data_IF_029732026660
#
_entry.id   IF_029732026660
#
_cell.length_a   1.000
_cell.length_b   1.000
_cell.length_c   1.000
_cell.angle_alpha   90.00
_cell.angle_beta   90.00
_cell.angle_gamma   90.00
#
_symmetry.space_group_name_H-M   'P 1'
#
loop_
_entity.id
_entity.type
_entity.pdbx_description
1 polymer ?
#
# COMPACT_ATOMS: atom_id res chain seq x y z
N UNK A 1 -20.84 -0.09 -12.55
CA UNK A 1 -21.83 0.27 -11.31
C UNK A 1 -21.35 -0.96 -10.58
N UNK A 2 -21.42 -1.88 -10.39
CA UNK A 2 -21.39 -3.32 -9.44
C UNK A 2 -20.14 -3.62 -9.17
N UNK A 3 -19.41 -3.62 -9.73
CA UNK A 3 -18.11 -4.26 -9.17
C UNK A 3 -17.13 -2.52 -8.46
N UNK A 4 -17.81 -1.57 -8.36
CA UNK A 4 -16.90 0.18 -7.80
C UNK A 4 -17.36 -0.58 -6.49
N UNK A 5 -19.01 -0.91 -6.59
CA UNK A 5 -19.55 -1.22 -5.01
C UNK A 5 -19.20 -1.73 -4.28
N UNK A 6 -19.03 -3.43 -4.68
CA UNK A 6 -18.01 -4.32 -4.30
C UNK A 6 -16.91 -3.76 -3.70
N UNK A 7 -15.73 -2.88 -4.45
CA UNK A 7 -14.93 -1.95 -3.69
C UNK A 7 -14.87 -1.32 -2.23
N UNK A 8 -16.18 -0.74 -2.48
CA UNK A 8 -16.23 0.51 -1.37
C UNK A 8 -16.49 -0.60 0.08
N UNK A 9 -16.78 -1.64 -0.69
CA UNK A 9 -17.42 -2.21 1.09
C UNK A 9 -15.98 -2.78 1.20
N UNK A 10 -14.83 -2.99 1.44
CA UNK A 10 -13.51 -2.46 1.27
C UNK A 10 -12.14 -2.10 1.68
N UNK A 11 -12.99 -0.82 1.47
CA UNK A 11 -12.08 0.70 1.90
C UNK A 11 -12.08 0.91 3.25
N UNK A 12 -11.10 1.01 4.03
CA UNK A 12 -10.29 1.07 5.54
C UNK A 12 -9.64 2.12 5.59
N UNK A 13 -10.57 3.13 6.57
CA UNK A 13 -9.56 4.14 7.10
C UNK A 13 -10.37 5.04 6.56
N UNK A 14 -9.61 6.41 6.35
CA UNK A 14 -10.65 7.89 6.33
C UNK A 14 -9.89 7.90 4.55
N UNK A 15 -9.17 7.25 3.98
CA UNK A 15 -8.55 7.33 2.58
C UNK A 15 -9.31 6.71 1.44
N UNK A 16 -10.02 7.35 0.73
CA UNK A 16 -11.30 6.60 0.02
C UNK A 16 -10.50 5.08 -0.98
N UNK A 17 -9.41 5.40 -1.24
CA UNK A 17 -8.56 4.46 -1.91
C UNK A 17 -7.94 3.49 -1.13
N UNK A 18 -7.96 3.52 0.13
CA UNK A 18 -7.42 2.36 0.69
C UNK A 18 -7.84 1.12 0.86
N UNK A 19 -7.75 0.15 0.43
CA UNK A 19 -9.03 -1.12 0.38
C UNK A 19 -8.29 -2.13 0.63
N UNK A 20 -8.46 -3.10 2.00
CA UNK A 20 -8.22 -3.87 2.35
C UNK A 20 -9.31 -5.36 2.03
N UNK A 21 -9.32 -5.91 1.57
CA UNK A 21 -9.65 -7.46 1.24
C UNK A 21 -9.30 -8.53 2.15
N UNK A 22 -10.05 -8.91 2.89
CA UNK A 22 -9.52 -10.36 4.02
C UNK A 22 -9.96 -11.72 2.88
N UNK A 23 -9.31 -13.10 3.39
CA UNK A 23 -9.17 -13.98 2.68
C UNK A 23 -9.61 -14.13 1.06
N UNK A 24 -8.63 -13.38 0.47
CA UNK A 24 -8.10 -12.38 -0.84
C UNK A 24 -7.48 -14.43 -1.29
N UNK A 25 -7.01 -15.27 -0.77
CA UNK A 25 -6.36 -16.35 -1.68
C UNK A 25 -7.06 -16.96 -0.19
N UNK A 26 -7.06 -18.67 -0.28
CA UNK A 26 -7.22 -19.82 0.39
C UNK A 26 -6.63 -20.15 1.36
N UNK A 27 -6.22 -20.74 2.33
CA UNK A 27 -4.87 -21.17 2.71
C UNK A 27 -4.18 -22.44 2.17
N UNK A 28 -5.24 -23.20 1.32
CA UNK A 28 -4.00 -24.25 0.44
C UNK A 28 -3.43 -23.00 -0.71
N UNK A 29 -3.90 -22.40 -1.28
CA UNK A 29 -3.47 -21.20 -2.04
C UNK A 29 -1.82 -21.04 -1.55
N UNK A 30 -2.13 -20.19 -0.16
CA UNK A 30 -1.32 -19.77 0.57
C UNK A 30 -0.01 -20.54 0.99
N UNK A 31 -0.23 -22.07 1.15
CA UNK A 31 0.74 -23.01 1.20
C UNK A 31 1.34 -23.39 -0.07
N UNK A 32 0.64 -22.89 -1.45
CA UNK A 32 1.17 -23.28 -2.32
C UNK A 32 2.35 -22.13 -3.18
N UNK A 33 1.62 -21.19 -2.56
CA UNK A 33 3.04 -19.93 -2.62
C UNK A 33 3.94 -20.02 -1.79
N UNK A 34 3.43 -20.31 -0.75
CA UNK A 34 5.07 -20.47 0.27
C UNK A 34 5.73 -21.47 -0.10
N UNK A 35 5.41 -22.56 -0.84
CA UNK A 35 6.31 -23.41 -1.26
C UNK A 35 7.18 -23.44 -2.32
N UNK A 36 6.55 -22.17 -3.26
CA UNK A 36 7.17 -22.24 -4.18
C UNK A 36 8.21 -20.94 -4.51
N UNK A 37 7.49 -20.14 -3.29
CA UNK A 37 8.94 -18.94 -3.07
C UNK A 37 9.78 -19.73 -2.41
N UNK A 38 9.78 -20.47 -1.50
CA UNK A 38 10.89 -21.12 -0.40
C UNK A 38 11.43 -22.46 -1.84
N UNK A 39 11.17 -22.82 -2.50
CA UNK A 39 11.73 -23.64 -3.23
C UNK A 39 12.76 -22.85 -5.14
N UNK A 40 12.00 -21.50 -4.50
CA UNK A 40 13.27 -20.62 -6.01
C UNK A 40 14.95 -20.97 -5.17
N UNK A 41 15.51 -20.39 -6.40
CA UNK A 41 17.01 -20.75 -6.00
C UNK A 41 17.31 -19.42 -5.32
N UNK A 42 18.73 -19.87 -4.57
CA UNK A 42 18.98 -19.07 -3.60
C UNK A 42 19.94 -17.53 -3.93
N UNK A 43 20.21 -18.04 -5.22
CA UNK A 43 20.32 -16.62 -6.35
C UNK A 43 19.49 -15.53 -6.22
N UNK A 44 17.84 -16.09 -6.05
CA UNK A 44 16.54 -15.33 -6.30
C UNK A 44 16.46 -14.45 -4.79
N UNK A 45 16.74 -15.04 -3.99
CA UNK A 45 17.23 -14.57 -2.48
C UNK A 45 18.15 -13.03 -2.65
N UNK A 46 17.81 -12.07 -2.22
CA UNK A 46 19.27 -10.77 -1.96
C UNK A 46 18.68 -10.48 -0.53
N UNK A 47 19.66 -10.73 0.55
CA UNK A 47 19.64 -10.61 1.53
C UNK A 47 19.67 -8.71 1.28
N UNK A 48 18.81 -8.08 2.26
CA UNK A 48 19.18 -6.36 2.55
C UNK A 48 19.23 -6.07 3.65
N UNK A 49 19.45 -5.04 4.65
CA UNK A 49 19.69 -4.51 5.85
C UNK A 49 19.34 -5.72 6.72
N UNK A 50 17.64 -5.64 6.99
CA UNK A 50 16.57 -6.06 8.29
C UNK A 50 16.12 -7.25 7.46
N UNK A 51 15.90 -7.57 6.06
CA UNK A 51 14.99 -8.55 5.70
C UNK A 51 15.69 -9.24 3.95
N UNK A 52 14.77 -10.12 3.79
CA UNK A 52 15.32 -10.38 2.15
C UNK A 52 14.24 -10.34 1.48
N UNK A 53 14.67 -10.04 0.09
CA UNK A 53 13.98 -10.01 -0.86
C UNK A 53 14.21 -10.68 -2.24
N UNK A 54 12.77 -11.10 -3.15
CA UNK A 54 12.99 -11.87 -4.13
C UNK A 54 12.41 -10.51 -5.12
N UNK A 55 13.24 -10.73 -6.38
CA UNK A 55 12.44 -10.13 -7.61
C UNK A 55 11.78 -11.15 -9.11
N UNK A 56 10.99 -10.47 -9.51
CA UNK A 56 9.99 -11.26 -10.70
C UNK A 56 9.49 -9.90 -11.24
N UNK A 57 9.57 -10.90 -12.64
CA UNK A 57 8.94 -9.72 -13.22
C UNK A 57 10.20 -9.01 -14.33
N UNK A 58 11.24 -8.57 -14.14
CA UNK A 58 12.48 -8.27 -14.65
C UNK A 58 12.82 -7.46 -13.79
N UNK A 59 13.61 -6.84 -14.23
CA UNK A 59 14.68 -5.09 -13.47
C UNK A 59 14.17 -3.92 -13.47
N UNK A 60 13.76 -3.10 -12.59
CA UNK A 60 13.26 -1.83 -12.54
C UNK A 60 14.57 -0.69 -12.77
N UNK A 61 14.91 0.01 -13.74
CA UNK A 61 16.12 1.05 -13.65
C UNK A 61 15.27 1.71 -13.83
N UNK A 62 16.19 2.98 -14.19
CA UNK A 62 16.12 4.61 -13.88
C UNK A 62 15.52 4.79 -15.58
N UNK A 63 15.21 4.03 -16.79
CA UNK A 63 14.65 3.95 -18.06
C UNK A 63 13.33 3.46 -17.98
N UNK A 64 13.24 2.76 -16.88
CA UNK A 64 11.50 1.71 -16.74
C UNK A 64 12.19 0.27 -16.49
N UNK A 65 10.76 -0.72 -16.88
CA UNK A 65 11.08 -2.31 -16.38
C UNK A 65 12.34 -2.66 -17.29
N UNK A 66 12.93 -3.75 -17.34
CA UNK A 66 13.29 -4.55 -18.23
C UNK A 66 12.84 -5.71 -17.68
N UNK A 67 11.67 -6.31 -18.74
CA UNK A 67 10.83 -7.16 -18.35
C UNK A 67 11.50 -8.52 -18.50
N UNK A 68 10.59 -9.67 -17.58
CA UNK A 68 10.53 -10.81 -17.83
C UNK A 68 9.87 -11.77 -17.52
N UNK A 69 9.41 -12.74 -18.29
CA UNK A 69 7.81 -13.23 -17.80
C UNK A 69 8.02 -13.59 -16.12
N UNK A 70 6.67 -13.44 -16.02
CA UNK A 70 6.20 -14.34 -14.18
C UNK A 70 6.39 -15.65 -14.29
N UNK A 71 6.69 -16.29 -13.53
CA UNK A 71 6.31 -18.01 -13.59
C UNK A 71 4.82 -17.98 -13.44
N UNK A 72 4.26 -19.12 -13.89
CA UNK A 72 2.50 -19.14 -13.86
C UNK A 72 1.74 -18.97 -12.49
N UNK A 73 2.77 -19.32 -11.40
CA UNK A 73 2.17 -19.37 -10.22
C UNK A 73 1.79 -17.37 -9.55
N UNK A 74 2.58 -16.40 -9.96
CA UNK A 74 2.96 -15.14 -9.64
C UNK A 74 1.44 -14.77 -10.71
N UNK A 75 2.07 -15.36 -12.55
CA UNK A 75 0.99 -14.84 -13.18
C UNK A 75 -0.24 -14.79 -12.95
N UNK A 76 -0.83 -16.20 -12.38
CA UNK A 76 -2.13 -16.56 -11.75
C UNK A 76 -3.01 -15.40 -10.91
N UNK A 77 -1.96 -15.41 -9.62
CA UNK A 77 -2.64 -14.49 -8.83
C UNK A 77 -2.23 -12.93 -9.51
N UNK A 78 -1.61 -12.40 -10.21
CA UNK A 78 -1.39 -10.66 -10.82
C UNK A 78 -2.69 -10.73 -11.80
N UNK A 79 -3.04 -11.88 -12.22
CA UNK A 79 -4.02 -11.69 -13.75
C UNK A 79 -5.48 -11.54 -12.21
N UNK A 80 -5.41 -12.33 -11.37
CA UNK A 80 -6.57 -12.12 -10.35
C UNK A 80 -6.77 -10.79 -9.33
N UNK A 81 -5.87 -10.24 -9.22
CA UNK A 81 -5.96 -8.85 -8.56
C UNK A 81 -6.49 -7.72 -9.67
N UNK A 82 -5.68 -7.77 -10.93
CA UNK A 82 -6.23 -7.23 -12.07
C UNK A 82 -8.02 -7.35 -12.02
N UNK A 83 -8.11 -8.42 -12.45
CA UNK A 83 -9.47 -8.63 -12.61
C UNK A 83 -10.54 -8.46 -11.96
N UNK A 84 -10.35 -8.95 -10.52
CA UNK A 84 -11.15 -8.62 -9.42
C UNK A 84 -11.23 -6.86 -9.04
N UNK A 85 -9.85 -6.30 -9.25
CA UNK A 85 -9.61 -4.96 -8.68
C UNK A 85 -10.02 -3.68 -9.41
N UNK A 86 -10.09 -4.19 -11.20
CA UNK A 86 -10.13 -3.17 -12.10
C UNK A 86 -9.31 -1.85 -12.18
N UNK A 87 -8.35 -1.68 -10.74
CA UNK A 87 -7.50 -0.46 -10.18
C UNK A 87 -6.27 -0.66 -11.60
N UNK A 88 -5.86 -1.67 -11.98
CA UNK A 88 -4.70 -2.10 -12.58
C UNK A 88 -4.74 -1.84 -14.23
N UNK A 89 -3.78 -1.16 -14.99
CA UNK A 89 -4.75 -1.12 -17.02
C UNK A 89 -4.19 -2.60 -17.07
N UNK A 90 -3.47 -3.45 -16.38
CA UNK A 90 -3.28 -4.95 -16.84
C UNK A 90 -2.79 -5.98 -16.04
N UNK A 91 -2.59 -6.98 -15.60
CA UNK A 91 -1.99 -7.66 -15.02
C UNK A 91 -0.74 -7.18 -14.67
N UNK A 92 -0.39 -7.19 -13.23
CA UNK A 92 0.87 -7.01 -12.82
C UNK A 92 2.23 -7.63 -13.58
N UNK A 93 2.84 -6.72 -13.55
CA UNK A 93 4.00 -7.28 -14.35
C UNK A 93 5.53 -7.75 -13.98
N UNK A 94 5.53 -7.22 -12.12
CA UNK A 94 6.77 -6.78 -11.72
C UNK A 94 6.26 -7.28 -10.11
N UNK A 95 6.77 -8.41 -9.33
CA UNK A 95 6.97 -8.41 -7.77
C UNK A 95 7.63 -8.48 -7.10
N UNK A 96 7.45 -7.66 -6.00
CA UNK A 96 8.73 -8.13 -5.01
C UNK A 96 8.46 -9.45 -3.98
N UNK A 97 8.74 -9.73 -3.32
CA UNK A 97 8.57 -10.74 -2.31
C UNK A 97 9.06 -10.55 -1.04
N UNK A 98 8.72 -10.16 0.12
CA UNK A 98 9.88 -9.63 0.82
C UNK A 98 9.54 -10.26 1.76
N UNK A 99 10.62 -11.38 2.78
CA UNK A 99 10.59 -11.98 3.65
C UNK A 99 11.17 -11.20 5.00
N UNK A 100 10.09 -10.97 5.93
CA UNK A 100 10.46 -10.79 7.63
C UNK A 100 10.60 -11.48 8.59
N UNK A 101 11.59 -11.77 9.04
CA UNK A 101 11.90 -12.39 10.23
C UNK A 101 10.83 -11.90 11.61
N UNK A 102 10.69 -12.40 12.87
CA UNK A 102 10.93 -11.57 14.14
C UNK A 102 11.53 -10.44 14.29
N UNK A 103 11.13 -9.55 14.56
CA UNK A 103 11.49 -8.43 14.75
C UNK A 103 12.45 -7.36 13.17
N UNK A 104 11.56 -7.88 12.55
CA UNK A 104 12.18 -7.27 10.88
C UNK A 104 10.70 -6.75 10.54
N UNK A 105 11.51 -5.40 9.79
CA UNK A 105 10.29 -4.62 9.03
C UNK A 105 11.25 -3.82 7.92
N UNK A 106 10.83 -2.81 7.60
CA UNK A 106 11.04 -1.14 6.41
C UNK A 106 10.58 -0.52 6.55
N UNK A 107 11.97 0.42 6.91
CA UNK A 107 11.58 1.93 7.34
C UNK A 107 10.19 2.77 6.49
N UNK A 108 9.99 3.64 6.91
CA UNK A 108 8.86 4.35 6.10
C UNK A 108 9.24 5.34 5.30
N UNK A 109 8.41 4.77 3.90
CA UNK A 109 9.09 4.97 2.42
C UNK A 109 7.89 5.14 1.25
N UNK A 110 8.17 5.40 0.06
CA UNK A 110 7.38 5.69 -0.86
C UNK A 110 7.98 4.82 -1.91
N UNK A 111 6.84 4.28 -2.75
CA UNK A 111 7.45 3.35 -4.06
C UNK A 111 7.86 4.36 -5.31
N UNK A 112 8.45 3.92 -5.79
CA UNK A 112 9.70 4.71 -7.04
C UNK A 112 8.69 5.37 -7.87
N UNK A 113 9.07 6.33 -8.82
CA UNK A 113 8.25 6.65 -9.82
C UNK A 113 8.44 6.06 -11.25
N UNK A 114 8.99 4.58 -10.91
CA UNK A 114 8.82 3.88 -12.45
C UNK A 114 7.65 3.31 -12.06
N UNK A 115 7.06 2.55 -10.99
CA UNK A 115 5.77 2.23 -11.22
C UNK A 115 4.73 3.11 -11.42
N UNK A 116 3.42 2.15 -12.39
CA UNK A 116 1.87 3.02 -12.01
C UNK A 116 1.58 3.04 -10.58
N UNK A 117 0.89 4.20 -10.29
CA UNK A 117 0.68 4.66 -9.08
C UNK A 117 -0.82 3.95 -8.53
N UNK A 118 -0.59 2.37 -8.44
CA UNK A 118 -1.37 1.67 -7.50
C UNK A 118 -0.67 0.30 -7.37
N UNK A 119 -0.46 0.33 -5.94
CA UNK A 119 -0.05 -0.93 -5.02
C UNK A 119 -1.06 -1.85 -4.54
N UNK A 120 -0.48 -3.46 -4.92
CA UNK A 120 -0.86 -4.34 -4.26
C UNK A 120 -0.30 -5.15 -3.28
N UNK A 121 -0.51 -5.63 -2.41
CA UNK A 121 0.26 -6.48 -1.24
C UNK A 121 -0.42 -7.26 -0.64
N UNK A 122 -0.14 -8.60 -1.15
CA UNK A 122 -0.75 -9.92 -1.02
C UNK A 122 0.41 -10.20 0.52
N UNK A 123 -0.73 -10.37 1.45
CA UNK A 123 -0.11 -10.67 2.94
C UNK A 123 -0.01 -12.31 2.77
N UNK A 124 0.96 -13.03 3.52
CA UNK A 124 1.14 -14.32 3.74
C UNK A 124 1.85 -14.61 5.05
N UNK A 125 1.58 -15.93 5.87
CA UNK A 125 2.55 -16.37 6.98
C UNK A 125 2.35 -15.49 8.42
N UNK A 126 2.58 -15.03 8.87
CA UNK A 126 2.11 -14.20 10.10
C UNK A 126 1.71 -12.70 9.76
N UNK A 127 0.56 -12.13 10.44
CA UNK A 127 0.19 -10.92 10.77
C UNK A 127 1.00 -9.90 10.70
N UNK A 128 0.80 -8.82 10.36
CA UNK A 128 2.02 -7.52 10.53
C UNK A 128 1.02 -6.45 10.44
N UNK A 129 1.45 -5.47 11.12
CA UNK A 129 1.08 -4.03 11.16
C UNK A 129 1.78 -3.43 9.81
N UNK A 130 1.48 -2.63 9.45
CA UNK A 130 1.84 -0.99 7.92
C UNK A 130 1.54 -0.47 8.10
N UNK A 131 2.28 0.62 9.04
CA UNK A 131 1.86 2.31 9.25
C UNK A 131 1.99 2.90 8.15
N UNK A 132 1.10 3.89 7.90
CA UNK A 132 1.06 5.46 6.64
C UNK A 132 1.07 6.84 7.80
N UNK A 133 2.28 7.40 7.06
CA UNK A 133 2.63 8.55 7.63
C UNK A 133 2.53 9.48 6.92
N UNK A 134 1.74 10.81 6.80
CA UNK A 134 1.94 11.86 5.89
C UNK A 134 3.45 12.37 5.58
N UNK A 135 3.66 12.36 4.07
CA UNK A 135 5.15 13.29 3.94
C UNK A 135 5.01 14.31 4.02
N UNK A 136 6.25 14.92 4.62
CA UNK A 136 7.10 16.20 4.95
C UNK A 136 6.38 17.54 4.36
N UNK A 137 6.25 16.85 2.86
CA UNK A 137 6.35 17.75 1.84
C UNK A 137 4.33 18.34 1.49
N UNK A 138 3.22 17.22 2.15
CA UNK A 138 2.40 17.60 1.91
C UNK A 138 1.55 17.96 3.22
N UNK A 139 2.71 18.41 4.57
CA UNK A 139 2.56 19.39 5.88
C UNK A 139 3.23 20.84 5.06
N UNK A 140 4.09 20.52 4.62
CA UNK A 140 4.52 22.22 4.24
C UNK A 140 3.41 22.95 3.03
N UNK A 141 2.75 22.18 2.64
CA UNK A 141 2.09 23.23 1.44
C UNK A 141 0.65 23.74 1.82
N UNK A 142 0.44 22.99 2.68
CA UNK A 142 -0.92 23.42 4.24
C UNK A 142 -0.48 24.64 4.60
N UNK A 143 0.32 24.53 5.15
CA UNK A 143 1.38 25.87 6.11
C UNK A 143 0.79 26.81 5.11
N UNK A 144 1.90 26.82 3.99
CA UNK A 144 1.80 28.11 2.94
C UNK A 144 -0.01 28.19 2.52
N UNK A 145 -1.05 27.24 2.28
CA UNK A 145 -2.49 27.55 2.15
C UNK A 145 -3.12 28.26 3.37
N UNK A 146 -2.78 27.63 4.49
CA UNK A 146 -3.47 28.57 5.80
C UNK A 146 -2.70 29.81 6.21
N UNK A 147 -1.52 30.03 5.47
CA UNK A 147 -1.05 31.29 6.20
C UNK A 147 -1.21 32.27 4.59
N UNK A 148 -1.71 32.08 3.38
CA UNK A 148 -2.22 33.06 2.78
C UNK A 148 -3.66 33.57 2.70
N UNK A 149 -4.45 32.87 3.52
CA UNK A 149 -5.93 32.97 3.84
C UNK A 149 -5.98 33.73 5.17
N UNK A 150 -4.51 34.30 5.81
CA UNK A 150 -5.21 34.90 7.06
C UNK A 150 -4.72 36.23 6.66
N UNK A 151 -4.91 37.29 5.31
CA UNK A 151 -4.94 38.54 5.59
C UNK A 151 -5.49 38.95 4.48
N UNK A 152 -7.03 38.61 4.52
CA UNK A 152 -7.79 39.86 3.32
C UNK A 152 -8.98 40.32 4.10
N UNK A 153 -9.19 40.67 5.27
CA UNK A 153 -10.27 41.18 5.70
C UNK A 153 -10.47 42.64 5.66
N UNK A 154 -10.78 43.32 4.37
CA UNK A 154 -11.41 44.83 4.57
C UNK A 154 -13.03 44.52 3.63
N UNK A 155 -13.68 44.99 4.81
CA UNK A 155 -15.08 45.48 3.99
C UNK A 155 -16.16 44.59 3.82
N UNK A 156 -17.44 43.98 4.50
CA UNK A 156 -18.71 44.47 4.15
C UNK A 156 -19.23 42.98 3.64
N UNK A 157 -20.34 42.35 4.50
CA UNK A 157 -21.56 41.11 3.88
C UNK A 157 -21.32 39.93 4.35
N UNK A 158 -22.38 40.18 5.18
CA UNK A 158 -22.38 38.94 6.29
C UNK A 158 -22.98 37.81 5.29
N UNK A 159 -22.33 36.92 4.81
CA UNK A 159 -22.68 35.35 4.34
C UNK A 159 -22.37 35.06 5.03
N UNK A 160 -22.91 33.98 5.56
CA UNK A 160 -22.26 32.72 6.74
C UNK A 160 -21.97 31.84 5.67
N UNK A 161 -20.61 31.60 5.44
CA UNK A 161 -20.06 30.56 5.01
C UNK A 161 -19.70 29.56 6.02
N UNK A 162 -20.81 28.34 5.84
CA UNK A 162 -20.70 26.99 6.48
C UNK A 162 -18.94 26.95 6.29
N UNK A 163 -18.03 27.29 7.61
CA UNK A 163 -17.13 26.39 7.05
C UNK A 163 -17.42 25.30 7.63
N UNK A 164 -17.48 24.40 6.56
CA UNK A 164 -17.23 23.13 6.31
C UNK A 164 -15.73 22.10 6.86
N UNK A 165 -15.72 22.60 8.21
CA UNK A 165 -14.35 21.82 8.68
C UNK A 165 -14.18 20.68 8.12
N UNK A 166 -12.92 20.87 7.20
CA UNK A 166 -12.86 19.97 6.33
C UNK A 166 -11.55 19.15 7.18
N UNK A 167 -12.11 17.73 7.25
CA UNK A 167 -11.55 16.86 8.00
C UNK A 167 -10.36 16.58 8.15
N UNK A 168 -9.60 16.85 9.16
CA UNK A 168 -7.91 17.26 9.12
C UNK A 168 -7.52 15.59 8.82
N UNK A 169 -7.70 14.77 7.87
CA UNK A 169 -7.46 13.29 7.12
C UNK A 169 -5.99 13.17 6.98
N UNK A 170 -4.91 13.71 7.50
CA UNK A 170 -3.61 13.94 7.44
C UNK A 170 -3.23 12.94 8.38
N UNK A 171 -3.78 12.22 9.57
CA UNK A 171 -3.10 11.94 10.37
C UNK A 171 -2.51 10.27 10.15
N UNK A 172 -1.42 9.89 10.89
CA UNK A 172 -0.95 8.60 10.74
C UNK A 172 -2.32 7.73 10.88
N UNK A 173 -2.04 6.64 10.42
CA UNK A 173 -2.58 5.23 10.66
C UNK A 173 -2.35 4.08 9.95
N UNK A 174 -2.52 2.71 11.06
CA UNK A 174 -2.28 1.33 10.78
C UNK A 174 -2.92 0.85 10.37
N UNK A 175 -2.87 -0.25 9.61
CA UNK A 175 -3.50 -1.21 8.87
C UNK A 175 -2.79 -3.02 9.17
N UNK A 176 -3.84 -3.82 10.22
CA UNK A 176 -3.81 -4.78 9.96
C UNK A 176 -3.70 -6.04 8.82
N UNK A 177 -2.61 -6.51 8.92
CA UNK A 177 -2.39 -7.09 7.89
C UNK A 177 -2.35 -8.86 7.89
N UNK A 178 -3.51 -9.46 7.89
CA UNK A 178 -3.65 -10.94 8.05
C UNK A 178 -3.10 -11.46 6.76
N UNK A 179 -2.88 -12.95 7.39
CA UNK A 179 -2.43 -13.76 6.12
C UNK A 179 -3.56 -14.18 5.23
N UNK A 180 -3.17 -13.90 4.07
CA UNK A 180 -4.09 -14.50 2.92
C UNK A 180 -4.98 -13.04 2.53
N UNK A 181 -4.76 -12.02 3.25
CA UNK A 181 -5.37 -11.17 3.15
C UNK A 181 -4.75 -9.80 1.60
N UNK A 182 -5.71 -8.78 1.07
CA UNK A 182 -5.17 -7.98 -0.32
C UNK A 182 -5.04 -6.91 0.21
N UNK A 183 -4.19 -5.83 0.82
CA UNK A 183 -4.01 -4.59 0.62
C UNK A 183 -4.08 -3.72 -0.40
N UNK A 184 -4.66 -2.78 -1.12
CA UNK A 184 -4.25 -2.37 -2.98
C UNK A 184 -4.51 -0.86 -1.56
N UNK A 185 -3.81 0.00 -2.78
CA UNK A 185 -3.25 1.92 -2.32
C UNK A 185 -3.08 2.55 -3.50
N UNK A 186 -3.78 3.48 -3.37
CA UNK A 186 -3.71 4.60 -4.53
C UNK A 186 -4.06 5.99 -4.27
N UNK A 187 -3.73 6.84 -5.91
CA UNK A 187 -3.94 8.33 -5.41
C UNK A 187 -2.98 8.66 -4.15
N UNK A 188 -3.65 9.40 -3.11
CA UNK A 188 -3.33 10.06 -1.61
C UNK A 188 -2.37 8.72 -1.32
N UNK A 189 -2.15 7.96 -0.47
CA UNK A 189 -2.09 6.74 -0.10
C UNK A 189 -0.62 6.21 -0.63
N UNK A 190 -0.30 6.62 -2.09
CA UNK A 190 0.64 6.42 -2.75
C UNK A 190 1.32 7.54 -2.85
N UNK A 191 1.15 8.90 -3.31
CA UNK A 191 1.39 10.05 -3.28
C UNK A 191 1.85 10.98 -2.03
N UNK A 192 0.93 11.19 -1.23
CA UNK A 192 1.39 11.95 -0.13
C UNK A 192 1.27 11.11 1.30
N UNK A 193 1.29 9.84 1.43
CA UNK A 193 1.85 9.37 2.90
C UNK A 193 3.39 8.35 2.31
N UNK A 194 3.90 8.02 3.54
CA UNK A 194 5.22 6.91 3.47
C UNK A 194 4.43 6.11 4.45
N UNK A 195 4.80 4.68 3.75
CA UNK A 195 4.24 4.02 4.25
C UNK A 195 5.32 2.50 4.74
N UNK A 196 5.52 1.52 6.03
CA UNK A 196 6.36 1.09 6.62
C UNK A 196 5.81 -0.31 7.64
N UNK A 197 6.69 -0.79 8.10
CA UNK A 197 6.57 -1.71 8.83
C UNK A 197 7.59 -2.00 9.54
N UNK A 198 6.99 -1.97 11.22
CA UNK A 198 8.35 -1.15 12.52
C UNK A 198 8.75 -2.66 12.89
N UNK A 199 10.46 -2.44 12.55
CA UNK A 199 11.47 -3.19 13.13
C UNK A 199 10.82 -3.61 14.75
N UNK A 200 9.79 -5.00 15.01
CA UNK A 200 9.49 -5.16 16.40
C UNK A 200 9.28 -6.25 16.62
N UNK A 201 9.30 -6.89 17.93
CA UNK A 201 8.65 -8.31 18.15
C UNK A 201 7.51 -8.47 18.34
N UNK A 202 6.72 -7.67 18.67
CA UNK A 202 5.28 -7.17 19.18
C UNK A 202 4.36 -5.71 18.19
N UNK A 203 3.94 -6.20 17.45
CA UNK A 203 3.30 -5.09 16.94
C UNK A 203 2.15 -4.59 17.38
N UNK A 204 1.63 -3.61 18.12
CA UNK A 204 0.44 -3.18 18.67
C UNK A 204 -0.46 -2.88 17.70
N UNK A 205 -1.99 -3.59 17.93
CA UNK A 205 -2.98 -3.42 16.98
C UNK A 205 -4.10 -2.98 16.80
N UNK A 206 -4.02 -2.23 17.89
CA UNK A 206 -5.24 -1.66 19.53
C UNK A 206 -5.14 -0.51 18.28
N UNK A 207 -4.77 0.13 17.73
CA UNK A 207 -5.39 1.42 17.08
C UNK A 207 -5.30 0.88 14.96
N UNK A 208 -5.01 0.13 14.74
CA UNK A 208 -4.73 -0.54 13.86
C UNK A 208 -6.15 -0.79 12.58
N UNK A 209 -6.21 -0.06 12.03
CA UNK A 209 -7.57 -0.54 11.03
C UNK A 209 -7.44 -1.89 10.93
N UNK A 210 -9.00 -2.58 10.26
CA UNK A 210 -9.05 -3.59 9.61
C UNK A 210 -10.74 -3.45 9.10
N UNK A 211 -11.36 -4.32 8.44
CA UNK A 211 -12.63 -4.62 8.18
C UNK A 211 -13.42 -5.99 8.51
#
# INVERSE_FOLDING_TARGET
MERKEKLNNFIVGDLPTLIYIPDFITDSEQAQLLNNIYQAPVSKWKSLKNRRLQNWGGVVHEKGLLPQDLPPWLAKITKRIYERSGLFPSAINHVLINEYLCNQGIMPHQDGPAYYPVVAILSLGSPVVMDFTPHSRFQSCKRTLKENVGDKISNGGAVAIEANDGSDNNRPFSVLLMPCSLLIFKDDAYSDYLHGIEDSEVHRFDLAKQK
#
